data_IF_729872780940
#
_entry.id   IF_729872780940
#
_cell.length_a   1.000
_cell.length_b   1.000
_cell.length_c   1.000
_cell.angle_alpha   90.00
_cell.angle_beta   90.00
_cell.angle_gamma   90.00
#
_symmetry.space_group_name_H-M   'P 1'
#
loop_
_entity.id
_entity.type
_entity.pdbx_description
1 polymer ?
#
# COMPACT_ATOMS: atom_id res chain seq x y z
N UNK A 1 28.61 10.45 -20.58
CA UNK A 1 27.07 10.27 -21.93
C UNK A 1 28.40 9.61 -23.08
N UNK A 2 26.85 9.29 -23.75
CA UNK A 2 26.92 8.75 -24.92
C UNK A 2 27.46 9.87 -26.21
N UNK A 3 28.77 10.85 -26.45
CA UNK A 3 28.85 11.63 -27.12
C UNK A 3 29.05 11.06 -28.36
N UNK A 4 27.91 11.64 -29.16
CA UNK A 4 27.56 11.47 -30.46
C UNK A 4 27.47 10.17 -31.19
N UNK A 5 27.60 9.23 -30.13
CA UNK A 5 26.89 7.81 -30.63
C UNK A 5 25.60 7.58 -30.62
N UNK A 6 24.86 7.04 -31.48
CA UNK A 6 23.33 6.42 -31.29
C UNK A 6 23.00 5.20 -30.47
N UNK A 7 24.25 5.19 -29.29
CA UNK A 7 24.27 3.53 -28.80
C UNK A 7 24.75 4.60 -27.16
N UNK A 8 24.40 3.24 -25.87
CA UNK A 8 24.92 3.61 -25.16
C UNK A 8 26.05 2.18 -24.94
N UNK A 9 27.29 1.91 -24.50
CA UNK A 9 27.59 0.33 -24.03
C UNK A 9 27.72 0.02 -23.14
N UNK A 10 27.53 -1.39 -23.03
CA UNK A 10 27.49 -2.25 -21.60
C UNK A 10 28.16 -1.45 -20.11
N UNK A 11 29.41 -1.42 -20.81
CA UNK A 11 30.09 -0.25 -19.78
C UNK A 11 29.39 1.11 -19.17
N UNK A 12 28.99 1.65 -20.18
CA UNK A 12 28.43 3.05 -19.90
C UNK A 12 26.96 2.62 -19.42
N UNK A 13 26.01 1.96 -19.69
CA UNK A 13 25.09 1.14 -19.18
C UNK A 13 25.16 0.62 -17.27
N UNK A 14 26.22 -0.34 -17.44
CA UNK A 14 26.61 -0.26 -16.28
C UNK A 14 26.83 0.66 -15.28
N UNK A 15 27.65 1.69 -15.48
CA UNK A 15 28.32 2.56 -14.80
C UNK A 15 27.20 3.48 -14.36
N UNK A 16 26.31 3.84 -15.77
CA UNK A 16 25.11 4.72 -15.02
C UNK A 16 24.22 4.15 -14.19
N UNK A 17 24.03 2.90 -14.54
CA UNK A 17 23.02 1.96 -13.38
C UNK A 17 23.84 2.19 -11.66
N UNK A 18 25.06 2.18 -11.46
CA UNK A 18 25.79 1.80 -10.23
C UNK A 18 26.04 3.32 -9.96
N UNK A 19 26.04 4.78 -10.78
CA UNK A 19 26.22 5.46 -10.07
C UNK A 19 24.98 6.83 -10.04
N UNK A 20 24.20 6.50 -10.60
CA UNK A 20 23.38 7.52 -11.21
C UNK A 20 21.45 6.69 -10.62
N UNK A 21 21.49 5.50 -10.81
CA UNK A 21 19.99 5.07 -10.45
C UNK A 21 20.22 4.42 -9.49
N UNK A 22 21.61 3.83 -8.41
CA UNK A 22 21.39 2.82 -7.38
C UNK A 22 21.47 3.79 -6.31
N UNK A 23 20.86 3.49 -5.00
CA UNK A 23 20.67 4.48 -4.06
C UNK A 23 21.78 3.96 -2.83
N UNK A 24 22.87 5.68 -3.13
CA UNK A 24 24.20 5.26 -2.37
C UNK A 24 24.14 5.08 -0.79
N UNK A 25 22.50 4.55 -0.25
CA UNK A 25 22.93 4.55 1.41
C UNK A 25 22.38 2.83 1.26
N UNK A 26 22.74 1.85 0.68
CA UNK A 26 22.59 0.97 0.03
C UNK A 26 23.96 0.14 0.54
N UNK A 27 23.34 -0.79 1.96
CA UNK A 27 25.03 -1.74 1.79
C UNK A 27 25.30 -2.62 0.73
N UNK A 28 26.53 -2.52 0.13
CA UNK A 28 27.16 -3.15 -1.12
C UNK A 28 27.21 -4.49 -0.83
N UNK A 29 27.45 -4.95 0.31
CA UNK A 29 27.14 -6.56 0.44
C UNK A 29 26.17 -7.10 0.32
N UNK A 30 24.87 -6.44 1.24
CA UNK A 30 23.73 -7.01 0.68
C UNK A 30 23.05 -6.62 -0.37
N UNK A 31 23.47 -5.03 -1.01
CA UNK A 31 22.74 -5.15 -2.61
C UNK A 31 24.15 -4.58 -3.60
N UNK A 32 24.77 -5.90 -4.19
CA UNK A 32 25.59 -5.86 -4.92
C UNK A 32 25.77 -4.95 -6.27
N UNK A 33 26.86 -3.92 -6.30
CA UNK A 33 26.55 -3.17 -7.91
C UNK A 33 26.35 -3.83 -9.12
N UNK A 34 26.24 -3.54 -10.10
CA UNK A 34 25.68 -4.25 -11.28
C UNK A 34 27.05 -4.72 -12.07
N UNK A 35 26.97 -6.00 -12.09
CA UNK A 35 28.34 -6.62 -12.87
C UNK A 35 27.88 -6.47 -14.02
N UNK A 36 29.56 -7.07 -14.74
CA UNK A 36 29.03 -6.92 -16.53
C UNK A 36 27.80 -7.84 -17.19
N UNK A 37 27.58 -8.74 -16.35
CA UNK A 37 27.25 -9.81 -16.89
C UNK A 37 25.78 -9.00 -16.73
N UNK A 38 25.02 -9.05 -15.71
CA UNK A 38 23.90 -8.29 -15.58
C UNK A 38 23.71 -7.12 -16.61
N UNK A 39 24.65 -6.19 -16.83
CA UNK A 39 24.44 -5.04 -17.50
C UNK A 39 24.30 -5.62 -19.06
N UNK A 40 24.88 -6.69 -19.37
CA UNK A 40 24.29 -7.91 -20.55
C UNK A 40 23.19 -8.37 -20.95
N UNK A 41 22.44 -9.07 -19.99
CA UNK A 41 21.33 -9.29 -19.30
C UNK A 41 20.40 -7.79 -19.75
N UNK A 42 20.15 -7.11 -19.25
CA UNK A 42 19.18 -5.87 -19.69
C UNK A 42 19.68 -5.63 -20.95
N UNK A 43 20.55 -5.54 -21.14
CA UNK A 43 20.77 -5.13 -23.28
C UNK A 43 19.86 -5.99 -23.84
N UNK A 44 20.08 -7.30 -23.42
CA UNK A 44 19.27 -8.54 -24.14
C UNK A 44 18.05 -8.31 -23.92
N UNK A 45 17.87 -7.99 -23.13
CA UNK A 45 16.40 -8.04 -22.33
C UNK A 45 15.33 -6.90 -23.36
N UNK A 46 15.80 -5.76 -23.21
CA UNK A 46 15.68 -4.15 -23.75
C UNK A 46 15.57 -3.62 -24.98
N UNK A 47 17.06 -4.16 -25.68
CA UNK A 47 17.58 -3.83 -26.69
C UNK A 47 16.47 -4.47 -28.22
N UNK A 48 15.94 -3.87 -29.17
CA UNK A 48 15.07 -4.61 -30.13
C UNK A 48 15.81 -4.99 -31.09
N UNK A 49 17.08 -3.99 -31.38
CA UNK A 49 17.51 -4.33 -32.37
C UNK A 49 19.24 -5.31 -32.57
N UNK A 50 18.71 -6.44 -33.19
CA UNK A 50 19.91 -7.80 -33.00
C UNK A 50 20.95 -7.41 -32.83
N UNK A 51 21.18 -6.55 -34.06
CA UNK A 51 23.16 -6.18 -34.11
C UNK A 51 23.73 -5.44 -33.01
N UNK A 52 22.22 -4.72 -32.60
CA UNK A 52 22.93 -3.66 -31.43
C UNK A 52 23.56 -4.24 -30.41
N UNK A 53 22.58 -5.33 -29.91
CA UNK A 53 22.29 -6.95 -29.07
C UNK A 53 23.91 -7.63 -28.93
N UNK A 54 24.06 -7.95 -30.09
CA UNK A 54 25.05 -8.77 -30.48
C UNK A 54 26.25 -8.03 -30.22
N UNK A 55 26.61 -6.35 -29.98
CA UNK A 55 27.75 -6.02 -30.53
C UNK A 55 27.62 -5.19 -28.64
N UNK A 56 26.55 -6.27 -27.43
CA UNK A 56 26.31 -5.06 -26.03
C UNK A 56 26.25 -4.13 -26.49
N UNK A 57 25.32 -3.29 -27.00
CA UNK A 57 25.21 -1.96 -27.23
C UNK A 57 23.23 -2.04 -26.81
N UNK A 58 22.87 -0.60 -26.33
CA UNK A 58 22.00 -0.22 -26.40
C UNK A 58 21.29 0.93 -27.02
N UNK A 59 20.59 0.64 -27.91
CA UNK A 59 20.20 1.64 -28.64
C UNK A 59 19.19 2.94 -27.97
N UNK A 60 18.95 4.12 -28.48
CA UNK A 60 18.12 4.69 -27.44
C UNK A 60 16.51 4.47 -27.25
N UNK A 61 16.07 3.81 -28.35
CA UNK A 61 14.88 2.82 -28.31
C UNK A 61 14.85 1.84 -26.86
N UNK A 62 15.88 1.20 -26.76
CA UNK A 62 16.31 -0.04 -26.32
C UNK A 62 16.59 0.98 -24.48
N UNK A 63 17.09 2.04 -24.70
CA UNK A 63 17.86 2.84 -23.01
C UNK A 63 16.28 3.08 -22.69
N UNK A 64 14.98 3.89 -23.48
CA UNK A 64 13.94 3.96 -23.60
C UNK A 64 12.88 3.19 -22.48
N UNK A 65 13.11 2.01 -23.05
CA UNK A 65 12.51 0.53 -22.91
C UNK A 65 13.02 0.45 -21.55
N UNK A 66 14.50 0.33 -21.29
CA UNK A 66 14.70 -0.12 -19.46
C UNK A 66 14.25 0.98 -18.57
N UNK A 67 14.39 2.49 -19.12
CA UNK A 67 13.82 3.46 -17.78
C UNK A 67 12.41 3.10 -17.45
N UNK A 68 11.44 2.87 -18.50
CA UNK A 68 10.58 2.19 -17.75
C UNK A 68 9.63 0.54 -17.48
N UNK A 69 11.34 -0.03 -17.50
CA UNK A 69 11.21 -1.22 -17.27
C UNK A 69 10.92 -1.55 -15.94
N UNK A 70 10.88 -3.34 -15.29
CA UNK A 70 10.90 -3.43 -13.76
C UNK A 70 11.97 -2.95 -12.94
N UNK A 71 13.41 -3.54 -13.64
CA UNK A 71 14.26 -2.98 -12.71
C UNK A 71 14.75 -1.25 -12.89
N UNK A 72 13.79 -0.65 -13.38
CA UNK A 72 13.73 0.25 -12.88
C UNK A 72 12.69 1.30 -12.07
N UNK A 73 12.16 0.80 -11.62
CA UNK A 73 10.87 1.10 -10.99
C UNK A 73 11.53 1.74 -9.75
N UNK A 74 10.49 2.74 -9.38
CA UNK A 74 11.12 3.81 -8.18
C UNK A 74 11.12 3.58 -6.92
N UNK A 75 10.16 2.23 -6.86
CA UNK A 75 9.47 1.74 -5.62
C UNK A 75 10.10 0.16 -5.45
N UNK A 76 11.43 0.07 -4.63
CA UNK A 76 11.81 -1.42 -4.47
C UNK A 76 10.84 -2.63 -4.16
N UNK A 77 10.66 -3.33 -5.35
CA UNK A 77 9.70 -4.66 -4.24
C UNK A 77 9.81 -5.50 -3.11
N UNK A 78 10.73 -5.24 -2.65
CA UNK A 78 10.58 -5.56 -1.47
C UNK A 78 10.17 -4.80 -0.39
N UNK A 79 9.89 -3.89 -0.80
CA UNK A 79 9.01 -2.46 0.19
C UNK A 79 7.75 -2.87 -0.17
N UNK A 80 7.05 -3.74 -1.20
CA UNK A 80 6.04 -3.40 -1.31
C UNK A 80 5.03 -4.95 -0.40
N UNK A 81 5.91 -5.62 -0.31
CA UNK A 81 5.55 -6.58 0.14
C UNK A 81 5.82 -6.54 2.49
N UNK A 82 5.13 -7.83 2.74
CA UNK A 82 5.74 -7.80 4.58
C UNK A 82 7.25 -7.97 4.02
N UNK A 83 7.37 -7.06 4.51
CA UNK A 83 9.57 -7.02 5.22
C UNK A 83 9.45 -6.71 6.59
N UNK A 84 8.84 -6.01 7.48
CA UNK A 84 8.75 -5.55 8.85
C UNK A 84 8.85 -6.98 9.41
N UNK A 85 9.57 -6.70 10.90
CA UNK A 85 9.40 -7.61 11.78
C UNK A 85 8.34 -7.66 12.63
N UNK A 86 7.36 -8.73 12.65
CA UNK A 86 5.67 -8.74 13.19
C UNK A 86 5.99 -9.45 14.77
N UNK A 87 7.02 -9.51 15.11
CA UNK A 87 7.19 -10.58 16.36
C UNK A 87 7.30 -9.47 17.62
N UNK A 88 7.35 -8.06 17.53
CA UNK A 88 7.40 -7.19 18.34
C UNK A 88 6.47 -7.32 19.42
N UNK A 89 6.03 -6.38 20.73
CA UNK A 89 4.72 -6.12 20.86
C UNK A 89 4.15 -5.11 20.37
N UNK A 90 2.31 -5.16 20.64
CA UNK A 90 1.59 -4.41 19.78
C UNK A 90 1.80 -2.86 20.00
N UNK A 91 2.52 -2.40 20.77
CA UNK A 91 2.67 -1.07 21.23
C UNK A 91 3.93 -0.08 20.29
N UNK A 92 5.21 -1.17 19.64
CA UNK A 92 6.01 -0.88 18.78
C UNK A 92 5.49 -0.65 17.48
N UNK A 93 4.49 -0.84 17.11
CA UNK A 93 3.88 -0.38 15.78
C UNK A 93 2.91 0.71 15.58
N UNK A 94 3.15 2.02 14.47
CA UNK A 94 1.79 2.35 13.89
C UNK A 94 0.85 1.81 13.65
N UNK A 95 -0.56 1.96 13.87
CA UNK A 95 -1.56 0.82 13.73
C UNK A 95 -2.26 1.86 12.71
N UNK A 96 -2.75 1.76 11.55
CA UNK A 96 -3.46 2.34 10.61
C UNK A 96 -5.26 2.07 11.47
N UNK A 97 -5.90 3.55 11.58
CA UNK A 97 -6.96 3.63 12.90
C UNK A 97 -8.09 4.38 11.76
N UNK A 98 -9.48 4.43 12.32
CA UNK A 98 -10.13 5.10 11.28
C UNK A 98 -11.30 5.64 12.85
N UNK A 99 -11.30 7.02 12.46
CA UNK A 99 -12.70 7.38 14.26
C UNK A 99 -13.85 8.02 13.24
N UNK A 100 -14.68 7.78 13.77
CA UNK A 100 -15.77 8.09 13.72
C UNK A 100 -16.41 6.85 12.16
N UNK A 101 -15.91 5.91 12.13
CA UNK A 101 -15.69 4.99 10.98
C UNK A 101 -17.25 5.14 10.73
N UNK A 102 -18.20 4.82 11.14
CA UNK A 102 -19.57 5.02 10.17
C UNK A 102 -19.85 5.81 9.68
N UNK A 103 -19.14 7.46 9.95
CA UNK A 103 -20.00 8.48 9.02
C UNK A 103 -19.33 8.36 7.92
N UNK A 104 -19.61 8.53 6.94
CA UNK A 104 -19.78 9.25 5.62
C UNK A 104 -19.17 10.46 5.00
N UNK A 105 -19.60 11.50 5.36
CA UNK A 105 -19.40 12.60 5.43
C UNK A 105 -19.04 13.64 6.54
N UNK A 106 -20.02 14.73 6.87
CA UNK A 106 -19.64 15.67 7.77
C UNK A 106 -20.28 15.25 9.39
N UNK A 107 -19.53 15.50 10.53
CA UNK A 107 -20.07 14.92 11.68
C UNK A 107 -21.11 15.60 12.38
N UNK A 108 -22.22 16.91 11.75
CA UNK A 108 -23.39 17.42 12.38
C UNK A 108 -24.47 16.22 11.70
N UNK A 109 -24.44 16.14 9.92
CA UNK A 109 -25.65 15.82 9.30
C UNK A 109 -25.05 14.81 7.95
N UNK A 110 -23.71 14.12 8.52
CA UNK A 110 -23.58 13.03 7.39
C UNK A 110 -23.98 11.89 7.84
N UNK A 111 -24.47 10.98 6.52
CA UNK A 111 -25.10 9.59 6.67
C UNK A 111 -23.78 8.79 6.98
N UNK A 112 -24.72 8.01 7.97
CA UNK A 112 -23.70 6.70 8.72
C UNK A 112 -24.55 5.33 7.36
N UNK A 113 -22.73 4.54 7.75
CA UNK A 113 -22.98 3.58 6.67
C UNK A 113 -22.27 1.74 7.68
N UNK A 114 -22.82 0.99 7.51
CA UNK A 114 -21.98 -0.32 7.37
C UNK A 114 -21.24 -0.38 6.53
N UNK A 115 -21.54 -0.20 5.28
CA UNK A 115 -20.66 -0.36 4.14
C UNK A 115 -19.31 0.29 4.51
N UNK A 116 -19.07 1.41 5.00
CA UNK A 116 -18.07 2.29 5.24
C UNK A 116 -16.86 1.27 6.35
N UNK A 117 -17.34 0.57 7.03
CA UNK A 117 -16.43 -0.25 8.11
C UNK A 117 -15.90 -1.41 7.34
N UNK A 118 -16.69 -1.95 5.96
CA UNK A 118 -15.82 -2.87 4.97
C UNK A 118 -15.17 -2.28 4.49
N UNK A 119 -15.20 -0.50 3.54
CA UNK A 119 -14.39 -0.34 3.40
C UNK A 119 -12.78 0.21 4.12
N UNK A 120 -13.08 0.40 4.73
CA UNK A 120 -11.71 1.02 5.94
C UNK A 120 -10.88 -0.25 5.57
N UNK A 121 -11.73 -1.16 6.23
CA UNK A 121 -10.88 -2.46 6.30
C UNK A 121 -10.67 -3.07 5.08
N UNK A 122 -11.27 -3.14 3.86
CA UNK A 122 -10.08 -3.47 2.51
C UNK A 122 -9.09 -2.35 2.47
N UNK A 123 -9.13 -1.18 2.93
CA UNK A 123 -8.16 0.02 2.36
C UNK A 123 -6.88 -0.73 3.90
N UNK A 124 -6.91 -1.60 4.84
CA UNK A 124 -5.88 -1.95 5.32
C UNK A 124 -6.45 -1.24 6.82
N UNK A 125 -7.30 -0.65 6.92
CA UNK A 125 -7.83 0.21 8.66
C UNK A 125 -6.91 -1.33 9.95
N UNK A 126 -6.98 -1.20 10.68
CA UNK A 126 -6.82 -2.06 11.65
C UNK A 126 -7.27 -1.56 12.79
N UNK A 127 -7.94 -0.81 13.17
CA UNK A 127 -8.59 0.31 14.48
C UNK A 127 -9.83 1.07 13.61
N UNK A 128 -11.16 0.64 14.37
CA UNK A 128 -12.59 1.22 13.84
C UNK A 128 -13.31 1.10 15.25
N UNK A 129 -14.27 2.31 14.78
CA UNK A 129 -14.53 3.01 16.45
C UNK A 129 -16.59 2.75 16.04
N UNK A 130 -17.03 2.65 17.01
CA UNK A 130 -18.62 1.92 16.90
C UNK A 130 -19.15 3.07 18.40
N UNK A 131 -19.68 4.18 18.06
CA UNK A 131 -20.76 4.60 18.75
C UNK A 131 -22.10 3.80 19.40
N UNK A 132 -21.78 2.85 20.04
CA UNK A 132 -23.31 2.40 20.49
C UNK A 132 -24.54 2.83 21.16
N UNK A 133 -24.91 3.29 20.93
CA UNK A 133 -26.11 3.78 21.77
C UNK A 133 -27.18 2.79 21.75
N UNK A 134 -28.56 3.13 22.88
CA UNK A 134 -29.37 2.20 22.74
C UNK A 134 -30.65 2.26 21.71
N UNK A 135 -31.18 0.81 21.88
CA UNK A 135 -32.38 0.58 20.80
C UNK A 135 -33.72 1.82 20.72
N UNK A 136 -34.53 1.58 19.88
CA UNK A 136 -35.80 2.79 20.15
C UNK A 136 -37.21 1.37 20.16
N UNK A 137 -37.86 1.20 21.33
CA UNK A 137 -39.03 0.60 21.10
C UNK A 137 -39.66 0.39 20.01
N UNK A 138 -40.11 -0.85 19.55
CA UNK A 138 -40.63 -1.68 19.92
C UNK A 138 -38.66 -3.27 19.91
N UNK A 139 -38.37 -2.59 19.07
CA UNK A 139 -37.36 -3.70 18.77
C UNK A 139 -35.90 -3.35 19.75
N UNK A 140 -35.72 -2.64 20.66
CA UNK A 140 -34.54 -2.79 21.02
C UNK A 140 -33.02 -2.84 20.99
N UNK A 141 -33.16 -3.19 19.99
CA UNK A 141 -31.59 -3.35 18.94
C UNK A 141 -30.68 -2.02 18.98
N UNK A 142 -29.40 -2.76 19.57
CA UNK A 142 -28.55 -1.36 19.96
C UNK A 142 -28.17 -0.54 17.86
N UNK A 143 -27.83 0.95 17.91
CA UNK A 143 -27.76 1.42 17.01
C UNK A 143 -26.37 2.02 16.95
N UNK A 144 -26.00 2.34 16.15
CA UNK A 144 -24.84 3.36 16.20
C UNK A 144 -24.96 4.32 15.21
N UNK A 145 -24.39 5.77 15.37
CA UNK A 145 -24.77 7.02 15.06
C UNK A 145 -23.62 8.08 16.14
N UNK A 146 -23.50 9.09 15.14
CA UNK A 146 -23.05 10.09 16.42
C UNK A 146 -23.98 10.81 16.91
N UNK A 147 -24.03 10.37 18.83
CA UNK A 147 -24.99 11.05 19.73
C UNK A 147 -25.17 12.51 19.37
N UNK A 148 -26.59 12.84 19.74
CA UNK A 148 -27.39 14.18 19.18
C UNK A 148 -27.15 15.13 18.25
N UNK A 149 -26.55 14.87 17.19
CA UNK A 149 -26.21 15.20 16.33
C UNK A 149 -27.81 14.92 15.22
N UNK A 150 -27.43 15.39 14.09
CA UNK A 150 -28.33 15.21 12.78
C UNK A 150 -28.03 13.70 12.02
N UNK A 151 -27.05 13.28 12.04
CA UNK A 151 -26.83 11.60 11.77
C UNK A 151 -27.55 10.73 11.21
N UNK A 152 -27.59 9.75 10.45
CA UNK A 152 -28.24 8.96 10.17
C UNK A 152 -27.92 7.90 11.19
N UNK A 153 -28.80 6.64 11.44
CA UNK A 153 -28.57 5.81 12.26
C UNK A 153 -28.23 4.40 11.92
N UNK A 154 -27.68 3.11 11.98
CA UNK A 154 -27.44 2.40 11.42
C UNK A 154 -27.44 0.79 12.12
N UNK A 155 -28.28 -0.15 12.38
CA UNK A 155 -27.71 -1.00 12.92
C UNK A 155 -27.11 -1.76 13.75
N UNK A 156 -26.60 -2.01 14.91
CA UNK A 156 -25.31 -2.75 15.49
C UNK A 156 -25.10 -3.73 14.74
N UNK A 157 -25.99 -4.50 14.53
CA UNK A 157 -25.97 -5.71 13.97
C UNK A 157 -25.14 -5.84 12.50
N UNK A 158 -26.00 -5.20 11.69
CA UNK A 158 -24.96 -5.01 10.73
C UNK A 158 -24.12 -4.47 10.52
N UNK A 159 -23.20 -3.44 11.27
CA UNK A 159 -21.95 -3.20 11.42
C UNK A 159 -21.01 -4.31 11.68
N UNK A 160 -21.51 -5.03 12.53
CA UNK A 160 -20.58 -6.02 12.80
C UNK A 160 -20.28 -7.43 11.93
N UNK A 161 -21.64 -7.68 11.45
CA UNK A 161 -21.40 -8.39 9.76
C UNK A 161 -20.64 -7.70 8.85
N UNK A 162 -20.91 -6.55 8.92
CA UNK A 162 -19.92 -6.03 7.80
C UNK A 162 -18.54 -5.94 8.59
N UNK A 163 -17.85 -5.79 9.54
CA UNK A 163 -16.96 -6.11 10.08
C UNK A 163 -16.22 -7.66 9.68
N UNK A 164 -16.94 -8.47 10.29
CA UNK A 164 -16.64 -10.06 10.43
C UNK A 164 -16.32 -10.00 8.78
N UNK A 165 -17.19 -10.02 7.90
CA UNK A 165 -16.75 -10.18 6.61
C UNK A 165 -15.36 -9.49 5.68
N UNK A 166 -15.03 -8.34 6.24
CA UNK A 166 -13.89 -7.89 5.75
C UNK A 166 -12.55 -7.54 6.59
N UNK A 167 -12.94 -7.93 7.94
CA UNK A 167 -11.83 -7.82 8.56
C UNK A 167 -10.64 -8.27 8.61
N UNK A 168 -10.55 -9.34 7.70
CA UNK A 168 -8.86 -10.21 7.25
C UNK A 168 -8.95 -10.65 5.65
N UNK A 169 -9.45 -9.42 4.65
CA UNK A 169 -9.65 -9.94 3.40
C UNK A 169 -8.39 -9.18 2.73
N UNK A 170 -7.83 -8.40 3.38
CA UNK A 170 -6.14 -7.60 2.51
C UNK A 170 -5.70 -7.38 3.75
N UNK A 171 -5.55 -7.89 5.03
CA UNK A 171 -4.70 -8.37 6.10
C UNK A 171 -4.63 -9.47 6.88
N UNK A 172 -4.09 -10.14 7.40
CA UNK A 172 -4.08 -11.20 8.53
C UNK A 172 -4.02 -10.44 9.76
N UNK A 173 -3.49 -9.33 9.67
CA UNK A 173 -3.40 -8.91 10.98
C UNK A 173 -4.40 -8.58 12.33
N UNK A 174 -4.24 -8.55 13.49
CA UNK A 174 -5.23 -8.47 14.62
C UNK A 174 -6.16 -6.82 13.88
N UNK A 175 -7.26 -7.28 14.71
CA UNK A 175 -8.52 -5.85 14.00
C UNK A 175 -8.79 -5.22 15.60
N UNK A 176 -8.91 -4.25 16.12
CA UNK A 176 -9.00 -3.68 17.20
C UNK A 176 -10.61 -2.60 17.26
N UNK A 177 -11.35 -2.89 18.00
CA UNK A 177 -13.18 -2.71 17.75
C UNK A 177 -13.10 -1.64 19.02
N UNK A 178 -12.87 -0.25 19.07
CA UNK A 178 -13.02 0.71 19.86
C UNK A 178 -14.30 1.13 20.31
N UNK A 179 -15.10 0.78 21.00
CA UNK A 179 -16.57 0.68 21.74
C UNK A 179 -16.49 2.07 22.63
N UNK A 180 -17.19 3.22 21.88
CA UNK A 180 -17.51 4.00 22.82
C UNK A 180 -19.42 3.87 23.33
N UNK A 181 -19.60 3.56 24.30
CA UNK A 181 -20.44 2.58 25.22
C UNK A 181 -21.38 3.45 25.73
N UNK A 182 -22.66 3.67 25.32
CA UNK A 182 -24.13 4.97 25.60
C UNK A 182 -25.34 3.62 25.57
N UNK A 183 -25.16 2.63 25.67
CA UNK A 183 -26.22 1.34 25.17
C UNK A 183 -27.35 1.27 26.44
N UNK A 184 -26.41 1.86 27.61
CA UNK A 184 -27.31 2.20 29.37
C UNK A 184 -27.53 3.56 29.82
N UNK A 185 -27.16 4.02 28.85
CA UNK A 185 -27.72 6.64 29.05
C UNK A 185 -28.80 6.22 28.62
#
# INVERSE_FOLDING_TARGET
>A
GASGKPYVTREQLREFINSRQRDPRLNEVLFPPLGPEGAQALIDLYEPNRTFREKGQLSTEGFWRFLGGDENGIVPPETLGLHQDMTQPLSSYFINSSHNTYLTAGQLTGPSSAEMYRQVLLRGCRCVELDCWRGRPPEEEPLVTHGFTMTTEIPFKEVIEAIAESAFKTSPFPVILSFENHVDS
#
